data_IF_781489245690
#
_entry.id   IF_781489245690
#
_cell.length_a   1.000
_cell.length_b   1.000
_cell.length_c   1.000
_cell.angle_alpha   90.00
_cell.angle_beta   90.00
_cell.angle_gamma   90.00
#
_symmetry.space_group_name_H-M   'P 1'
#
loop_
_entity.id
_entity.type
_entity.pdbx_description
1 polymer ?
2 water ?
#
# COMPACT_ATOMS: atom_id res chain seq x y z
N UNK A 3 -9.36 -13.59 -9.91
CA UNK A 3 -8.02 -13.08 -9.46
C UNK A 3 -8.07 -11.59 -9.15
N UNK A 4 -7.13 -11.12 -8.34
CA UNK A 4 -7.04 -9.71 -7.95
C UNK A 4 -5.56 -9.26 -7.87
N UNK A 5 -4.81 -9.50 -8.94
CA UNK A 5 -3.38 -9.22 -8.91
C UNK A 5 -3.05 -7.76 -9.24
N UNK A 6 -1.85 -7.34 -8.86
CA UNK A 6 -1.36 -5.97 -9.05
C UNK A 6 0.04 -5.98 -9.71
N UNK A 7 0.20 -5.20 -10.77
CA UNK A 7 1.49 -5.17 -11.46
C UNK A 7 2.25 -3.92 -11.05
N UNK A 8 3.47 -4.12 -10.57
CA UNK A 8 4.29 -3.07 -10.00
C UNK A 8 5.62 -3.00 -10.73
N UNK A 9 6.03 -1.79 -11.11
CA UNK A 9 7.35 -1.52 -11.67
C UNK A 9 8.06 -0.44 -10.84
N UNK A 10 9.37 -0.60 -10.71
CA UNK A 10 10.12 0.04 -9.65
C UNK A 10 11.55 0.23 -10.15
N UNK A 11 12.08 1.45 -10.05
CA UNK A 11 13.49 1.71 -10.35
C UNK A 11 14.33 1.69 -9.07
N UNK A 12 15.52 1.05 -9.10
CA UNK A 12 16.33 1.00 -7.87
C UNK A 12 16.88 2.37 -7.50
N UNK A 13 17.21 2.57 -6.23
CA UNK A 13 17.88 3.79 -5.78
C UNK A 13 19.32 3.84 -6.32
N UNK A 14 20.08 4.85 -5.90
CA UNK A 14 21.46 5.08 -6.36
C UNK A 14 22.42 3.95 -5.96
N UNK A 15 22.05 3.19 -4.94
CA UNK A 15 22.82 2.02 -4.50
C UNK A 15 22.24 0.69 -4.99
N UNK A 16 21.28 0.72 -5.92
CA UNK A 16 20.75 -0.51 -6.54
C UNK A 16 19.76 -1.25 -5.65
N UNK A 17 19.32 -0.58 -4.60
CA UNK A 17 18.36 -1.19 -3.67
C UNK A 17 16.95 -0.70 -3.96
N UNK A 18 16.00 -1.55 -3.60
CA UNK A 18 14.58 -1.24 -3.77
C UNK A 18 13.88 -0.92 -2.45
N UNK A 19 14.40 -1.41 -1.33
CA UNK A 19 13.92 -1.02 0.00
C UNK A 19 12.80 -1.89 0.56
N UNK A 20 12.77 -3.17 0.17
CA UNK A 20 11.88 -4.11 0.80
C UNK A 20 12.61 -5.41 1.17
N UNK A 21 11.98 -6.17 2.07
CA UNK A 21 12.46 -7.49 2.50
C UNK A 21 11.48 -8.54 1.98
N UNK A 22 12.03 -9.70 1.63
CA UNK A 22 11.23 -10.87 1.31
C UNK A 22 11.60 -12.06 2.19
N UNK A 23 10.57 -12.80 2.57
CA UNK A 23 10.65 -14.13 3.15
C UNK A 23 9.99 -15.15 2.22
N UNK A 24 10.29 -16.42 2.47
CA UNK A 24 9.64 -17.52 1.77
C UNK A 24 10.40 -18.05 0.57
N UNK A 25 9.80 -19.06 -0.05
CA UNK A 25 10.38 -19.71 -1.20
C UNK A 25 10.13 -21.21 -1.18
N UNK A 26 10.53 -21.88 -2.27
CA UNK A 26 10.27 -23.31 -2.48
C UNK A 26 10.94 -24.14 -1.41
N UNK A 27 12.16 -23.78 -1.05
CA UNK A 27 12.91 -24.52 -0.04
C UNK A 27 12.37 -24.34 1.40
N UNK A 28 11.62 -23.27 1.63
CA UNK A 28 10.97 -23.00 2.93
C UNK A 28 9.53 -23.50 2.96
N UNK A 29 9.04 -24.07 1.85
CA UNK A 29 7.66 -24.53 1.74
C UNK A 29 6.66 -23.43 2.14
N UNK A 30 7.00 -22.18 1.81
CA UNK A 30 6.24 -21.00 2.19
C UNK A 30 6.16 -20.07 1.00
N UNK A 31 5.02 -19.38 0.82
CA UNK A 31 4.92 -18.43 -0.31
C UNK A 31 5.92 -17.26 -0.18
N UNK A 32 6.30 -16.64 -1.29
CA UNK A 32 7.19 -15.46 -1.19
C UNK A 32 6.36 -14.23 -0.76
N UNK A 33 6.63 -13.71 0.44
CA UNK A 33 5.89 -12.57 1.02
C UNK A 33 6.83 -11.38 1.31
N UNK A 34 6.36 -10.18 0.99
CA UNK A 34 7.04 -8.93 1.36
C UNK A 34 6.85 -8.67 2.86
N UNK A 35 7.94 -8.71 3.63
CA UNK A 35 7.86 -8.63 5.09
C UNK A 35 8.10 -7.24 5.62
N UNK A 36 8.68 -6.35 4.82
CA UNK A 36 8.91 -4.95 5.26
C UNK A 36 9.09 -4.09 4.02
N UNK A 37 8.53 -2.88 4.09
CA UNK A 37 8.69 -1.86 3.08
C UNK A 37 9.10 -0.58 3.76
N UNK A 38 10.33 -0.15 3.50
CA UNK A 38 10.91 1.01 4.18
C UNK A 38 10.43 2.37 3.61
N UNK A 39 10.20 3.35 4.50
CA UNK A 39 9.77 4.70 4.09
C UNK A 39 10.73 5.42 3.16
N UNK A 40 10.19 6.02 2.11
CA UNK A 40 10.96 6.84 1.19
C UNK A 40 11.84 6.07 0.23
N UNK A 41 11.70 4.74 0.21
CA UNK A 41 12.41 3.87 -0.73
C UNK A 41 11.59 3.69 -2.01
N UNK A 42 12.21 3.20 -3.11
CA UNK A 42 11.39 2.98 -4.32
C UNK A 42 10.11 2.17 -4.11
N UNK A 43 10.18 1.10 -3.32
CA UNK A 43 9.01 0.29 -2.98
C UNK A 43 7.86 1.04 -2.30
N UNK A 44 8.23 2.01 -1.48
CA UNK A 44 7.26 2.84 -0.75
C UNK A 44 6.63 3.86 -1.69
N UNK A 45 7.43 4.37 -2.61
CA UNK A 45 7.04 5.50 -3.49
C UNK A 45 6.52 5.10 -4.88
N UNK A 46 6.54 3.82 -5.24
CA UNK A 46 6.10 3.43 -6.58
C UNK A 46 4.58 3.44 -6.63
N UNK A 47 4.02 3.40 -7.83
CA UNK A 47 2.57 3.41 -8.02
C UNK A 47 2.19 2.34 -9.03
N UNK A 48 1.42 1.33 -8.61
CA UNK A 48 0.91 1.07 -7.26
C UNK A 48 2.04 0.81 -6.26
N UNK A 49 1.83 1.16 -4.99
CA UNK A 49 2.80 0.88 -3.91
C UNK A 49 2.89 -0.62 -3.65
N UNK A 50 4.09 -1.07 -3.31
CA UNK A 50 4.28 -2.44 -2.77
C UNK A 50 3.95 -2.40 -1.28
N UNK A 51 3.04 -3.26 -0.83
CA UNK A 51 2.61 -3.25 0.57
C UNK A 51 3.12 -4.51 1.28
N UNK A 52 3.37 -4.38 2.58
CA UNK A 52 3.76 -5.53 3.40
C UNK A 52 2.67 -6.58 3.38
N UNK A 53 3.08 -7.85 3.30
CA UNK A 53 2.15 -8.99 3.26
C UNK A 53 1.76 -9.36 1.84
N UNK A 54 2.09 -8.50 0.87
CA UNK A 54 1.83 -8.85 -0.55
C UNK A 54 2.61 -10.14 -0.90
N UNK A 55 1.99 -11.04 -1.65
CA UNK A 55 2.66 -12.26 -2.10
C UNK A 55 3.17 -12.12 -3.53
N UNK A 56 4.46 -12.38 -3.73
CA UNK A 56 5.09 -12.26 -5.06
C UNK A 56 4.78 -13.48 -5.92
N UNK A 57 4.18 -13.26 -7.10
CA UNK A 57 3.81 -14.30 -8.02
C UNK A 57 4.83 -14.38 -9.20
N UNK A 58 5.15 -13.22 -9.79
CA UNK A 58 6.12 -13.12 -10.89
C UNK A 58 7.17 -12.06 -10.59
N UNK A 59 8.41 -12.35 -11.01
CA UNK A 59 9.52 -11.39 -10.94
C UNK A 59 10.11 -11.26 -12.34
N UNK A 60 9.98 -10.07 -12.91
CA UNK A 60 10.44 -9.81 -14.29
C UNK A 60 9.88 -10.84 -15.30
N UNK A 61 8.60 -11.18 -15.17
CA UNK A 61 7.93 -12.11 -16.07
C UNK A 61 8.09 -13.58 -15.69
N UNK A 62 8.94 -13.88 -14.71
CA UNK A 62 9.21 -15.28 -14.37
C UNK A 62 8.35 -15.73 -13.21
N UNK A 63 7.75 -16.90 -13.37
CA UNK A 63 6.98 -17.56 -12.33
C UNK A 63 7.94 -18.13 -11.29
N UNK A 64 7.82 -17.68 -10.05
CA UNK A 64 8.79 -18.09 -9.03
C UNK A 64 8.30 -19.22 -8.09
N UNK A 65 7.14 -19.79 -8.39
CA UNK A 65 6.50 -20.85 -7.56
C UNK A 65 7.43 -22.00 -7.12
N UNK A 66 8.32 -22.43 -8.00
CA UNK A 66 9.20 -23.55 -7.64
C UNK A 66 10.67 -23.12 -7.56
N UNK A 67 10.89 -21.85 -7.23
CA UNK A 67 12.25 -21.35 -7.00
C UNK A 67 12.52 -21.13 -5.53
N UNK A 68 13.77 -21.38 -5.14
CA UNK A 68 14.21 -21.27 -3.74
C UNK A 68 14.29 -19.82 -3.34
N UNK A 69 14.30 -19.57 -2.03
CA UNK A 69 14.50 -18.23 -1.49
C UNK A 69 15.70 -17.52 -2.12
N UNK A 70 16.84 -18.21 -2.18
CA UNK A 70 18.06 -17.59 -2.70
C UNK A 70 17.97 -17.29 -4.20
N UNK A 71 17.33 -18.18 -4.96
CA UNK A 71 17.04 -17.90 -6.38
C UNK A 71 16.17 -16.64 -6.55
N UNK A 72 15.10 -16.54 -5.76
CA UNK A 72 14.16 -15.38 -5.80
C UNK A 72 14.88 -14.05 -5.53
N UNK A 73 15.73 -14.06 -4.52
CA UNK A 73 16.56 -12.90 -4.20
C UNK A 73 17.47 -12.55 -5.38
N UNK A 74 18.04 -13.57 -6.00
CA UNK A 74 18.93 -13.33 -7.12
C UNK A 74 18.14 -12.71 -8.27
N UNK A 75 16.94 -13.24 -8.55
CA UNK A 75 16.09 -12.65 -9.58
C UNK A 75 15.82 -11.16 -9.33
N UNK A 76 15.56 -10.77 -8.09
CA UNK A 76 15.29 -9.34 -7.80
C UNK A 76 16.52 -8.47 -8.06
N UNK A 77 17.67 -8.96 -7.61
CA UNK A 77 18.94 -8.23 -7.77
C UNK A 77 19.52 -8.20 -9.19
N UNK A 78 19.14 -9.15 -10.04
CA UNK A 78 19.67 -9.24 -11.41
C UNK A 78 19.26 -8.06 -12.31
N UNK A 79 20.18 -7.12 -12.53
CA UNK A 79 19.91 -5.93 -13.34
C UNK A 79 19.77 -6.23 -14.84
N UNK A 80 20.27 -7.38 -15.30
CA UNK A 80 20.20 -7.74 -16.73
C UNK A 80 18.85 -8.36 -17.14
N UNK A 81 17.98 -8.61 -16.18
CA UNK A 81 16.64 -9.13 -16.47
C UNK A 81 15.58 -8.04 -16.38
N UNK A 82 16.02 -6.80 -16.17
CA UNK A 82 15.13 -5.64 -16.03
C UNK A 82 14.84 -4.96 -17.36
N UNK A 83 13.56 -4.79 -17.67
CA UNK A 83 13.14 -4.12 -18.89
C UNK A 83 13.12 -2.61 -18.65
N UNK A 84 13.97 -1.89 -19.37
CA UNK A 84 14.11 -0.43 -19.25
C UNK A 84 14.55 0.01 -17.85
N UNK A 85 15.48 -0.73 -17.25
CA UNK A 85 16.01 -0.44 -15.90
C UNK A 85 15.06 -0.65 -14.72
N UNK A 86 13.88 -1.21 -14.98
CA UNK A 86 12.83 -1.38 -13.97
C UNK A 86 12.65 -2.83 -13.54
N UNK A 87 12.48 -3.03 -12.24
CA UNK A 87 12.02 -4.30 -11.71
C UNK A 87 10.52 -4.36 -11.85
N UNK A 88 10.04 -5.46 -12.43
CA UNK A 88 8.61 -5.76 -12.49
C UNK A 88 8.25 -6.85 -11.48
N UNK A 89 7.22 -6.60 -10.68
CA UNK A 89 6.66 -7.64 -9.80
C UNK A 89 5.15 -7.75 -10.09
N UNK A 90 4.63 -8.97 -10.08
CA UNK A 90 3.19 -9.19 -10.10
C UNK A 90 2.91 -9.78 -8.74
N UNK A 91 2.01 -9.15 -7.99
CA UNK A 91 1.76 -9.58 -6.60
C UNK A 91 0.27 -9.80 -6.35
N UNK A 92 -0.02 -10.72 -5.44
CA UNK A 92 -1.36 -10.86 -4.87
C UNK A 92 -1.39 -9.99 -3.60
N UNK A 93 -2.21 -8.93 -3.61
CA UNK A 93 -2.20 -8.02 -2.47
C UNK A 93 -2.61 -8.70 -1.18
N UNK A 94 -2.04 -8.23 -0.09
CA UNK A 94 -2.45 -8.75 1.18
C UNK A 94 -3.88 -8.24 1.39
N UNK A 95 -4.70 -9.03 2.04
CA UNK A 95 -6.12 -8.71 2.16
C UNK A 95 -6.46 -7.62 3.22
N UNK A 96 -5.48 -7.26 4.04
CA UNK A 96 -5.72 -6.43 5.24
C UNK A 96 -5.53 -4.93 4.96
N UNK A 97 -4.53 -4.63 4.15
CA UNK A 97 -4.13 -3.27 3.79
C UNK A 97 -4.29 -3.03 2.31
N UNK A 98 -4.93 -1.93 1.95
CA UNK A 98 -5.16 -1.61 0.55
C UNK A 98 -4.69 -0.20 0.28
N UNK A 99 -4.17 0.01 -0.91
CA UNK A 99 -3.86 1.35 -1.42
C UNK A 99 -4.97 2.03 -2.23
N UNK A 100 -5.19 3.31 -1.97
CA UNK A 100 -6.11 4.13 -2.79
C UNK A 100 -5.43 5.42 -3.32
N UNK B 2 -17.89 10.68 17.52
CA UNK B 2 -17.29 11.44 18.66
C UNK B 2 -17.27 12.95 18.38
N UNK B 3 -16.68 13.68 19.33
CA UNK B 3 -16.32 15.09 19.17
C UNK B 3 -14.89 15.17 18.65
N UNK B 4 -14.46 16.38 18.29
CA UNK B 4 -13.18 16.60 17.62
C UNK B 4 -12.90 15.57 16.54
N UNK B 5 -13.80 15.57 15.57
CA UNK B 5 -13.57 14.92 14.32
C UNK B 5 -13.08 16.02 13.44
N UNK B 6 -12.38 15.62 12.39
CA UNK B 6 -11.74 16.55 11.48
C UNK B 6 -12.16 16.22 10.07
N UNK B 7 -12.57 17.24 9.32
CA UNK B 7 -12.98 17.02 7.95
C UNK B 7 -11.79 17.30 7.04
N UNK B 8 -11.41 16.28 6.28
CA UNK B 8 -10.26 16.31 5.38
C UNK B 8 -10.83 16.34 3.96
N UNK B 9 -10.33 17.27 3.14
CA UNK B 9 -10.75 17.40 1.74
C UNK B 9 -9.53 17.17 0.85
N UNK B 10 -9.76 16.52 -0.28
CA UNK B 10 -8.67 15.93 -1.04
C UNK B 10 -9.06 15.74 -2.49
N UNK B 11 -8.23 16.21 -3.41
CA UNK B 11 -8.46 16.04 -4.84
C UNK B 11 -7.50 14.96 -5.35
N UNK B 12 -7.97 14.09 -6.27
CA UNK B 12 -7.08 13.02 -6.73
C UNK B 12 -5.95 13.53 -7.64
N UNK B 13 -4.88 12.74 -7.76
CA UNK B 13 -3.78 13.08 -8.66
C UNK B 13 -4.20 12.82 -10.12
N UNK B 15 -4.08 10.25 -11.76
CA UNK B 15 -4.37 8.82 -11.89
C UNK B 15 -5.69 8.42 -11.23
N UNK B 16 -6.23 9.30 -10.39
CA UNK B 16 -7.38 8.96 -9.54
C UNK B 16 -6.93 8.47 -8.17
N UNK B 17 -5.69 8.80 -7.81
CA UNK B 17 -5.07 8.27 -6.60
C UNK B 17 -4.87 9.37 -5.56
N UNK B 18 -4.90 8.96 -4.29
CA UNK B 18 -4.90 9.92 -3.18
C UNK B 18 -3.63 9.85 -2.35
N UNK B 19 -3.03 8.67 -2.35
CA UNK B 19 -1.72 8.47 -1.82
C UNK B 19 -1.72 7.83 -0.47
N UNK B 20 -2.82 7.19 -0.06
CA UNK B 20 -2.85 6.64 1.28
C UNK B 20 -3.29 5.18 1.25
N UNK B 21 -2.88 4.45 2.27
CA UNK B 21 -3.32 3.10 2.50
C UNK B 21 -4.30 3.06 3.65
N UNK B 22 -5.24 2.13 3.60
CA UNK B 22 -6.12 1.87 4.74
C UNK B 22 -6.08 0.40 5.14
N UNK B 23 -6.13 0.16 6.45
CA UNK B 23 -6.34 -1.16 7.02
C UNK B 23 -7.66 -1.10 7.70
N UNK B 24 -8.20 -2.27 8.03
CA UNK B 24 -9.41 -2.34 8.83
C UNK B 24 -10.71 -2.48 8.09
N UNK B 25 -11.79 -2.52 8.88
CA UNK B 25 -13.13 -2.75 8.38
C UNK B 25 -13.94 -3.76 9.18
N UNK B 26 -15.22 -3.85 8.85
CA UNK B 26 -16.17 -4.59 9.71
C UNK B 26 -15.81 -6.06 9.75
N UNK B 27 -15.48 -6.61 8.58
CA UNK B 27 -15.06 -8.02 8.46
C UNK B 27 -13.76 -8.38 9.19
N UNK B 28 -12.91 -7.39 9.44
CA UNK B 28 -11.66 -7.55 10.19
C UNK B 28 -11.85 -7.28 11.69
N UNK B 29 -13.03 -6.83 12.10
CA UNK B 29 -13.28 -6.46 13.51
C UNK B 29 -12.24 -5.45 14.01
N UNK B 30 -11.89 -4.50 13.13
CA UNK B 30 -10.88 -3.50 13.40
C UNK B 30 -11.37 -2.17 12.82
N UNK B 31 -11.05 -1.06 13.49
CA UNK B 31 -11.43 0.22 12.87
C UNK B 31 -10.68 0.46 11.57
N UNK B 32 -11.24 1.30 10.70
CA UNK B 32 -10.55 1.67 9.46
C UNK B 32 -9.53 2.74 9.81
N UNK B 33 -8.25 2.40 9.63
CA UNK B 33 -7.13 3.27 10.04
C UNK B 33 -6.27 3.59 8.81
N UNK B 34 -5.81 4.82 8.70
CA UNK B 34 -4.86 5.18 7.68
C UNK B 34 -3.49 4.62 8.13
N UNK B 35 -2.92 3.74 7.31
CA UNK B 35 -1.69 3.00 7.65
C UNK B 35 -0.43 3.54 7.00
N UNK B 36 -0.59 4.34 5.96
CA UNK B 36 0.56 4.92 5.27
C UNK B 36 0.03 6.09 4.49
N UNK B 37 0.72 7.22 4.57
CA UNK B 37 0.47 8.37 3.71
C UNK B 37 1.79 8.70 3.02
N UNK B 38 1.83 8.51 1.70
CA UNK B 38 3.09 8.56 0.94
C UNK B 38 3.52 10.00 0.68
N UNK B 39 4.84 10.28 0.75
CA UNK B 39 5.31 11.65 0.56
C UNK B 39 4.91 12.25 -0.79
N UNK B 40 4.51 13.51 -0.79
CA UNK B 40 4.29 14.26 -2.02
C UNK B 40 2.94 14.03 -2.66
N UNK B 41 2.13 13.19 -2.03
CA UNK B 41 0.81 12.85 -2.54
C UNK B 41 -0.28 13.79 -1.98
N UNK B 42 -1.48 13.80 -2.62
CA UNK B 42 -2.61 14.61 -2.15
C UNK B 42 -2.88 14.52 -0.65
N UNK B 43 -2.87 13.31 -0.10
CA UNK B 43 -3.08 13.10 1.32
C UNK B 43 -1.95 13.66 2.19
N UNK B 44 -0.73 13.70 1.63
CA UNK B 44 0.45 14.29 2.27
C UNK B 44 0.39 15.82 2.29
N UNK B 45 -0.10 16.41 1.20
CA UNK B 45 0.00 17.86 0.97
C UNK B 45 -1.25 18.64 1.35
N UNK B 46 -2.36 17.96 1.66
CA UNK B 46 -3.62 18.65 1.95
C UNK B 46 -3.63 19.27 3.35
N UNK B 47 -4.44 20.31 3.52
CA UNK B 47 -4.70 20.97 4.81
C UNK B 47 -6.20 20.88 5.15
N UNK B 48 -6.54 20.34 6.33
CA UNK B 48 -5.69 19.62 7.29
C UNK B 48 -5.04 18.40 6.66
N UNK B 49 -3.88 17.99 7.17
CA UNK B 49 -3.19 16.83 6.62
C UNK B 49 -3.89 15.53 7.04
N UNK B 50 -3.85 14.50 6.18
CA UNK B 50 -4.23 13.13 6.57
C UNK B 50 -3.00 12.46 7.17
N UNK B 51 -3.14 11.96 8.39
CA UNK B 51 -2.03 11.42 9.17
C UNK B 51 -2.22 9.92 9.44
N UNK B 52 -1.12 9.20 9.50
CA UNK B 52 -1.19 7.78 9.77
C UNK B 52 -1.72 7.60 11.20
N UNK B 53 -2.56 6.59 11.39
CA UNK B 53 -3.19 6.38 12.71
C UNK B 53 -4.54 7.06 12.81
N UNK B 54 -4.83 7.97 11.89
CA UNK B 54 -6.16 8.60 11.79
C UNK B 54 -7.18 7.53 11.41
N UNK B 55 -8.34 7.58 12.07
CA UNK B 55 -9.43 6.64 11.87
C UNK B 55 -10.52 7.26 11.00
N UNK B 56 -10.81 6.62 9.88
CA UNK B 56 -11.85 7.05 8.95
C UNK B 56 -13.22 6.74 9.54
N UNK B 57 -14.06 7.77 9.61
CA UNK B 57 -15.37 7.66 10.20
C UNK B 57 -16.45 7.77 9.12
N UNK B 58 -16.41 8.84 8.33
CA UNK B 58 -17.30 9.00 7.18
C UNK B 58 -16.49 9.05 5.87
N UNK B 59 -17.06 8.46 4.82
CA UNK B 59 -16.55 8.61 3.45
C UNK B 59 -17.65 9.24 2.60
N UNK B 60 -17.40 10.48 2.17
CA UNK B 60 -18.36 11.27 1.42
C UNK B 60 -19.74 11.25 2.10
N UNK B 61 -19.71 11.43 3.42
CA UNK B 61 -20.92 11.50 4.24
C UNK B 61 -21.41 10.17 4.76
N UNK B 62 -20.92 9.07 4.21
CA UNK B 62 -21.43 7.76 4.59
C UNK B 62 -20.70 7.22 5.80
N UNK B 63 -21.49 6.75 6.77
CA UNK B 63 -20.99 6.07 7.95
C UNK B 63 -20.49 4.70 7.54
N UNK B 64 -19.20 4.46 7.71
CA UNK B 64 -18.65 3.17 7.25
C UNK B 64 -18.44 2.13 8.36
N UNK B 65 -18.95 2.38 9.56
CA UNK B 65 -18.65 1.51 10.73
C UNK B 65 -18.97 0.03 10.54
N UNK B 66 -20.00 -0.27 9.75
CA UNK B 66 -20.39 -1.65 9.52
C UNK B 66 -20.17 -2.10 8.08
N UNK B 67 -19.26 -1.44 7.37
CA UNK B 67 -18.94 -1.84 5.99
C UNK B 67 -17.61 -2.58 6.01
N UNK B 68 -17.44 -3.53 5.09
CA UNK B 68 -16.24 -4.34 5.05
C UNK B 68 -15.06 -3.56 4.49
N UNK B 69 -13.87 -4.10 4.71
CA UNK B 69 -12.65 -3.52 4.15
C UNK B 69 -12.76 -3.24 2.65
N UNK B 70 -13.15 -4.25 1.86
CA UNK B 70 -13.25 -4.08 0.40
C UNK B 70 -14.36 -3.11 -0.05
N UNK B 71 -15.43 -3.01 0.74
CA UNK B 71 -16.51 -2.06 0.50
C UNK B 71 -16.03 -0.63 0.78
N UNK B 72 -15.24 -0.46 1.83
CA UNK B 72 -14.61 0.87 2.11
C UNK B 72 -13.69 1.32 0.97
N UNK B 73 -12.88 0.41 0.48
CA UNK B 73 -11.96 0.71 -0.60
C UNK B 73 -12.73 1.20 -1.84
N UNK B 74 -13.82 0.53 -2.13
CA UNK B 74 -14.65 0.85 -3.29
C UNK B 74 -15.36 2.21 -3.14
N UNK B 75 -15.76 2.59 -1.93
CA UNK B 75 -16.32 3.92 -1.68
C UNK B 75 -15.31 5.04 -1.92
N UNK B 76 -14.06 4.79 -1.59
CA UNK B 76 -13.02 5.80 -1.76
C UNK B 76 -12.70 6.01 -3.23
N UNK B 77 -12.52 4.91 -3.96
CA UNK B 77 -12.22 4.94 -5.40
C UNK B 77 -13.39 5.43 -6.25
N UNK B 78 -14.61 5.29 -5.72
CA UNK B 78 -15.80 5.80 -6.38
C UNK B 78 -15.96 7.32 -6.20
N UNK B 79 -15.00 7.98 -5.55
CA UNK B 79 -14.91 9.45 -5.61
C UNK B 79 -14.55 9.97 -7.01
N UNK B 86 -13.99 15.87 -5.35
CA UNK B 86 -13.18 15.84 -4.14
C UNK B 86 -13.52 14.61 -3.29
N UNK B 87 -12.55 14.18 -2.49
CA UNK B 87 -12.82 13.18 -1.48
C UNK B 87 -12.98 13.88 -0.16
N UNK B 88 -14.15 13.71 0.47
CA UNK B 88 -14.42 14.18 1.83
C UNK B 88 -14.32 13.01 2.82
N UNK B 89 -13.38 13.11 3.74
CA UNK B 89 -13.24 12.12 4.81
C UNK B 89 -13.44 12.84 6.13
N UNK B 90 -14.24 12.25 7.00
CA UNK B 90 -14.32 12.71 8.36
C UNK B 90 -13.48 11.71 9.13
N UNK B 91 -12.43 12.18 9.82
CA UNK B 91 -11.48 11.33 10.57
C UNK B 91 -11.43 11.64 12.07
N UNK B 92 -11.21 10.62 12.89
CA UNK B 92 -10.80 10.83 14.27
C UNK B 92 -9.26 10.87 14.31
N UNK B 93 -8.67 12.06 14.63
CA UNK B 93 -7.22 12.18 14.46
C UNK B 93 -6.50 11.23 15.39
N UNK B 94 -5.35 10.72 15.00
CA UNK B 94 -4.58 9.93 15.95
C UNK B 94 -4.14 10.85 17.09
N UNK B 95 -3.99 10.28 18.28
CA UNK B 95 -3.62 11.05 19.46
C UNK B 95 -2.18 11.57 19.45
N UNK B 96 -1.28 10.93 18.70
CA UNK B 96 0.15 11.19 18.79
C UNK B 96 0.60 12.41 17.99
N UNK B 97 0.03 12.57 16.81
CA UNK B 97 0.39 13.64 15.86
C UNK B 97 -0.85 14.47 15.50
N UNK B 98 -0.75 15.79 15.68
CA UNK B 98 -1.85 16.74 15.43
C UNK B 98 -1.50 17.86 14.41
N UNK B 99 -2.48 18.25 13.59
CA UNK B 99 -2.31 19.37 12.63
C UNK B 99 -2.78 20.67 13.23
N UNK B 100 -2.01 21.73 13.00
CA UNK B 100 -2.33 23.04 13.50
C UNK B 100 -2.17 24.09 12.39
#
# INVERSE_FOLDING_TARGET
SMDNLVLIRMKPDENGRFGFNVKGGYDQKMPVIVSRVAPGTPADLCVPRLNEGDQVVLINGRDIAEHTHDQVVLFIKASCERHSGELMLLVRPNAVESTV
SMDNLVLIRMKPDENGRFGFNVKGGYDQKMPVIVSRVAPGTPADLCVPRLNEGDQVVLINGRDIAEHTHDQVVLFIKASCERHSGELMLLVRPNAVESTV
#
